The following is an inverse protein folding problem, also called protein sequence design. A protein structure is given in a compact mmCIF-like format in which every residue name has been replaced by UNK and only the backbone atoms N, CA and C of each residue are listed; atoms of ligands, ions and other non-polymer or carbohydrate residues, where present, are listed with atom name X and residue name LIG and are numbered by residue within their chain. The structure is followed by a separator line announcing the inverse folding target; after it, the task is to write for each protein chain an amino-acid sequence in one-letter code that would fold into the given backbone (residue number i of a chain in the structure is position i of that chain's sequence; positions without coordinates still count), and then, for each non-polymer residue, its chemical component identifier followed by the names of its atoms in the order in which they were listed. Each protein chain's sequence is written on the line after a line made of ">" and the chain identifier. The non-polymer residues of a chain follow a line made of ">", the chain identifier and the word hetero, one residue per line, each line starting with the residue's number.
data_IF_348146754414
#
_entry.id   IF_348146754414
#
_cell.length_a   1.000
_cell.length_b   1.000
_cell.length_c   1.000
_cell.angle_alpha   90.00
_cell.angle_beta   90.00
_cell.angle_gamma   90.00
#
_symmetry.space_group_name_H-M   'P 1'
#
loop_
_entity.id
_entity.type
_entity.pdbx_description
1 polymer ?
#
# COMPACT_ATOMS: atom_id res chain seq x y z
N UNK A 1 -11.79 0.06 -24.24
CA UNK A 1 -12.31 -0.81 -23.05
C UNK A 1 -11.39 -1.22 -21.93
N UNK A 2 -10.18 -2.12 -22.24
CA UNK A 2 -9.19 -2.35 -21.43
C UNK A 2 -8.65 -0.96 -20.75
N UNK A 3 -8.15 -0.21 -21.72
CA UNK A 3 -7.52 0.70 -21.44
C UNK A 3 -8.04 1.83 -20.23
N UNK A 4 -9.67 1.97 -20.43
CA UNK A 4 -10.62 3.13 -19.68
C UNK A 4 -10.69 2.29 -18.66
N UNK A 5 -10.95 0.66 -18.08
CA UNK A 5 -10.62 0.19 -17.32
C UNK A 5 -9.91 0.09 -16.24
N UNK A 6 -8.66 0.40 -17.07
CA UNK A 6 -7.62 -0.17 -16.13
C UNK A 6 -7.34 1.79 -15.43
N UNK A 7 -7.43 2.59 -16.02
CA UNK A 7 -7.71 3.71 -15.58
C UNK A 7 -8.19 4.32 -14.39
N UNK A 8 -9.72 3.93 -14.61
CA UNK A 8 -10.59 3.96 -13.54
C UNK A 8 -9.79 3.35 -12.03
N UNK A 9 -9.66 1.73 -12.23
CA UNK A 9 -8.98 1.02 -11.45
C UNK A 9 -8.28 1.53 -10.90
N UNK A 10 -7.11 2.07 -11.76
CA UNK A 10 -5.96 3.16 -11.03
C UNK A 10 -6.05 4.28 -10.22
N UNK A 11 -6.80 5.25 -10.55
CA UNK A 11 -7.69 6.10 -9.86
C UNK A 11 -8.16 5.77 -8.76
N UNK A 12 -9.00 4.37 -8.66
CA UNK A 12 -9.64 4.08 -7.67
C UNK A 12 -8.35 3.75 -6.20
N UNK A 13 -7.19 2.56 -6.89
CA UNK A 13 -6.16 2.88 -6.30
C UNK A 13 -5.33 3.73 -5.68
N UNK A 14 -5.10 4.75 -6.21
CA UNK A 14 -4.44 6.60 -6.14
C UNK A 14 -5.11 6.65 -4.90
N UNK A 15 -7.01 6.48 -4.66
CA UNK A 15 -7.69 7.16 -3.93
C UNK A 15 -7.28 6.53 -2.59
N UNK A 16 -7.37 5.42 -3.03
CA UNK A 16 -7.30 4.41 -1.40
C UNK A 16 -5.79 4.53 -0.78
N UNK A 17 -5.03 4.93 -1.86
CA UNK A 17 -3.41 4.98 -1.01
C UNK A 17 -3.84 6.31 -0.19
N UNK A 18 -4.37 6.97 -1.00
CA UNK A 18 -4.48 8.69 -0.14
C UNK A 18 -4.98 9.13 0.91
N UNK A 19 -5.72 7.58 1.06
CA UNK A 19 -7.00 7.70 2.60
C UNK A 19 -6.34 6.95 3.87
N UNK A 20 -5.41 5.60 3.20
CA UNK A 20 -4.16 5.39 4.55
C UNK A 20 -3.58 6.21 5.02
N UNK A 21 -2.90 5.69 6.26
CA UNK A 21 -2.09 6.56 7.23
C UNK A 21 -0.63 6.68 6.85
N UNK A 22 0.52 7.74 6.53
CA UNK A 22 1.46 7.59 5.83
C UNK A 22 2.28 6.68 6.12
N UNK A 23 2.55 6.18 7.11
CA UNK A 23 3.30 5.61 7.67
C UNK A 23 3.05 4.05 6.90
N UNK A 24 1.79 3.51 6.16
CA UNK A 24 1.47 2.43 6.05
C UNK A 24 1.83 2.52 4.10
N UNK A 25 1.30 3.68 3.94
CA UNK A 25 1.57 3.99 2.60
C UNK A 25 3.12 3.84 1.86
N UNK A 26 3.83 4.71 2.66
CA UNK A 26 5.55 4.48 2.56
C UNK A 26 5.82 3.30 2.29
N UNK A 27 5.63 2.28 3.37
CA UNK A 27 6.03 0.99 3.36
C UNK A 27 5.42 0.19 2.39
N UNK A 28 4.47 0.61 1.69
CA UNK A 28 3.79 0.15 0.16
C UNK A 28 4.19 0.42 -0.93
N UNK A 29 4.78 1.53 -0.90
CA UNK A 29 6.00 2.37 -1.76
C UNK A 29 6.87 1.92 -2.22
N UNK A 30 7.95 1.81 -0.92
CA UNK A 30 9.39 1.10 -0.88
C UNK A 30 9.01 -0.47 -1.46
N UNK A 31 7.98 -1.16 -1.10
CA UNK A 31 8.27 -2.91 -1.09
C UNK A 31 7.78 -2.88 -2.41
N UNK A 32 6.39 -2.55 -2.84
CA UNK A 32 6.44 -2.51 -4.49
C UNK A 32 7.07 -1.87 -5.43
N UNK A 33 6.87 -0.40 -5.54
CA UNK A 33 7.64 -0.14 -6.40
C UNK A 33 8.97 0.18 -6.44
N UNK A 34 9.84 0.07 -5.19
CA UNK A 34 11.29 0.20 -4.66
C UNK A 34 11.77 -0.89 -5.04
N UNK A 35 10.54 -2.10 -4.73
CA UNK A 35 11.22 -3.29 -5.19
C UNK A 35 12.20 -3.59 -3.71
N UNK A 36 12.00 -3.03 -2.79
CA UNK A 36 12.74 -3.29 -1.27
C UNK A 36 12.39 -4.95 -0.74
N UNK A 37 13.23 -4.85 0.19
CA UNK A 37 13.24 -5.83 0.85
C UNK A 37 12.55 -5.53 2.52
N UNK A 38 12.12 -6.24 3.25
CA UNK A 38 11.80 -5.70 4.89
C UNK A 38 12.79 -5.06 5.71
N UNK A 39 14.04 -5.98 4.90
CA UNK A 39 15.35 -5.37 5.87
C UNK A 39 15.77 -4.19 5.00
N UNK A 40 15.69 -3.78 3.98
CA UNK A 40 16.01 -2.71 3.24
C UNK A 40 15.62 -1.41 3.59
N UNK A 41 13.93 -1.83 3.20
CA UNK A 41 12.93 -0.91 4.35
C UNK A 41 13.25 -0.45 5.50
N UNK A 42 13.86 -1.41 6.47
CA UNK A 42 14.34 -1.10 8.06
C UNK A 42 15.43 0.04 7.96
N UNK A 43 16.48 0.00 7.31
CA UNK A 43 17.45 0.99 6.72
C UNK A 43 17.23 2.26 6.32
N UNK A 44 15.66 2.07 5.44
CA UNK A 44 15.26 3.09 5.25
C UNK A 44 14.73 4.24 5.66
N UNK A 45 14.08 3.67 6.60
CA UNK A 45 12.59 4.38 7.22
C UNK A 45 13.10 4.49 8.91
N UNK A 46 14.69 3.58 9.37
CA UNK A 46 15.57 3.36 10.86
C UNK A 46 14.24 2.72 11.46
N UNK A 47 13.68 1.81 11.45
CA UNK A 47 12.58 1.08 11.95
C UNK A 47 12.74 -0.43 12.08
N UNK A 48 12.15 -1.26 13.15
CA UNK A 48 12.95 -2.75 13.04
C UNK A 48 12.05 -3.87 11.72
N UNK A 49 13.05 -4.76 11.23
CA UNK A 49 11.87 -5.26 10.39
C UNK A 49 10.98 -6.01 10.29
N UNK A 50 10.91 -6.56 11.39
CA UNK A 50 9.38 -6.76 11.80
C UNK A 50 8.15 -5.23 11.61
N UNK A 51 9.02 -4.40 12.43
CA UNK A 51 7.53 -3.44 12.02
C UNK A 51 7.28 -3.09 10.78
N UNK A 52 8.29 -3.31 9.61
CA UNK A 52 8.44 -2.60 8.44
C UNK A 52 7.15 -3.87 7.82
N UNK A 53 7.36 -4.89 8.05
CA UNK A 53 6.35 -6.23 8.02
C UNK A 53 5.31 -5.79 8.01
N UNK A 54 5.10 -5.94 9.73
CA UNK A 54 3.16 -5.38 10.04
C UNK A 54 3.07 -4.50 9.66
N UNK A 55 3.61 -3.35 9.65
CA UNK A 55 2.93 -1.92 8.51
C UNK A 55 2.54 -2.17 7.66
N UNK A 56 3.33 -2.89 6.56
CA UNK A 56 2.98 -3.62 5.47
C UNK A 56 1.60 -4.25 5.06
N UNK A 57 1.67 -5.26 6.24
CA UNK A 57 0.49 -6.12 6.08
C UNK A 57 -0.76 -5.41 6.81
N UNK A 58 -1.19 -4.54 7.89
CA UNK A 58 -1.81 -3.39 7.95
C UNK A 58 -1.94 -2.37 7.26
N UNK A 59 -1.08 -2.04 6.08
CA UNK A 59 -1.18 -1.15 4.96
C UNK A 59 -2.36 -2.09 3.84
N UNK A 60 -2.25 -3.29 3.80
CA UNK A 60 -2.39 -3.86 2.48
C UNK A 60 -4.34 -4.05 3.48
N UNK A 61 -3.82 -4.22 4.48
CA UNK A 61 -5.33 -4.34 5.71
C UNK A 61 -6.67 -3.52 5.36
N UNK A 62 -5.73 -1.93 5.69
CA UNK A 62 -6.77 -1.08 4.98
C UNK A 62 -7.25 -0.82 3.86
N UNK A 63 -6.29 -0.88 2.87
CA UNK A 63 -6.24 -0.70 1.46
C UNK A 63 -7.46 -1.64 0.94
N UNK A 64 -7.27 -2.98 1.34
CA UNK A 64 -8.60 -3.69 1.02
C UNK A 64 -10.13 -3.57 1.81
N UNK A 65 -9.71 -2.80 2.62
CA UNK A 65 -11.01 -2.54 3.58
C UNK A 65 -11.45 -1.44 2.61
N UNK A 66 -10.71 -0.02 2.48
CA UNK A 66 -11.20 0.82 1.33
C UNK A 66 -12.05 0.36 0.11
N UNK A 67 -10.75 -0.94 -0.75
CA UNK A 67 -11.32 -1.21 -2.34
C UNK A 67 -12.21 -1.87 -1.99
N UNK A 68 -12.41 -2.61 -1.13
CA UNK A 68 -13.83 -3.97 -0.95
C UNK A 68 -14.90 -2.91 -1.18
N UNK A 69 -15.87 -3.84 -2.61
CA UNK A 69 -16.69 -2.70 -2.64
C UNK A 69 -17.80 -3.07 -1.25
N UNK A 70 -18.54 -2.17 -1.59
CA UNK A 70 -19.90 -2.11 -0.56
C UNK A 70 -20.25 -2.98 -0.65
N UNK A 71 -20.46 -4.03 -0.30
CA UNK A 71 -21.53 -5.15 -0.63
C UNK A 71 -22.52 -5.31 0.63
N UNK A 72 -23.12 -4.61 0.75
CA UNK A 72 -24.51 -4.19 1.69
C UNK A 72 -25.45 -5.59 1.00
#
# INVERSE_FOLDING_TARGET
>A
ADRLIDKERANEIEIALKKISPKYREIITLKIWGELTFLEISKTLDIPANTAASRYRYGLEALRKILKPNTD
#
